data_IF_996578977096
#
_entry.id   IF_996578977096
#
_cell.length_a   1.000
_cell.length_b   1.000
_cell.length_c   1.000
_cell.angle_alpha   90.00
_cell.angle_beta   90.00
_cell.angle_gamma   90.00
#
_symmetry.space_group_name_H-M   'P 1'
#
loop_
_entity.id
_entity.type
_entity.pdbx_description
1 polymer ?
#
# COMPACT_ATOMS: atom_id res chain seq x y z
N UNK A 1 -3.47 -53.72 -19.60
CA UNK A 1 -3.79 -52.41 -19.00
C UNK A 1 -3.09 -51.84 -18.58
N UNK A 2 -2.45 -50.68 -19.24
CA UNK A 2 -1.62 -49.50 -18.84
C UNK A 2 -2.20 -48.38 -18.13
N UNK A 3 -2.53 -48.38 -16.57
CA UNK A 3 -2.94 -47.26 -15.83
C UNK A 3 -2.11 -46.34 -15.89
N UNK A 4 -1.92 -45.34 -17.02
CA UNK A 4 -0.81 -44.30 -17.38
C UNK A 4 -1.97 -43.38 -17.62
N UNK A 5 -2.43 -42.59 -17.05
CA UNK A 5 -3.10 -41.91 -17.11
C UNK A 5 -4.22 -40.74 -16.57
N UNK A 6 -3.44 -40.15 -15.25
CA UNK A 6 -3.80 -39.92 -14.25
C UNK A 6 -2.67 -38.87 -13.78
N UNK A 7 -1.55 -38.84 -14.20
CA UNK A 7 -0.73 -37.12 -13.47
C UNK A 7 -0.62 -36.44 -14.59
N UNK A 8 -1.39 -36.69 -15.32
CA UNK A 8 -1.19 -35.25 -16.40
C UNK A 8 -2.50 -34.11 -15.81
N UNK A 9 -3.34 -34.34 -15.36
CA UNK A 9 -4.56 -33.12 -14.79
C UNK A 9 -3.94 -32.42 -13.52
N UNK A 10 -3.06 -32.38 -12.90
CA UNK A 10 -2.53 -31.61 -11.81
C UNK A 10 -2.21 -30.31 -11.94
N UNK A 11 -1.52 -30.25 -13.58
CA UNK A 11 -0.94 -28.57 -13.90
C UNK A 11 -1.94 -27.52 -14.02
N UNK A 12 -3.26 -27.85 -14.37
CA UNK A 12 -3.86 -26.90 -14.73
C UNK A 12 -4.61 -26.03 -13.94
N UNK A 13 -4.41 -26.26 -12.62
CA UNK A 13 -5.16 -25.37 -11.11
C UNK A 13 -4.42 -24.15 -11.23
N UNK A 14 -3.20 -23.94 -11.47
CA UNK A 14 -2.61 -23.14 -11.38
C UNK A 14 -2.95 -21.48 -11.61
N UNK A 15 -3.31 -21.34 -12.52
CA UNK A 15 -3.95 -19.75 -13.39
C UNK A 15 -5.17 -19.49 -12.57
N UNK A 16 -5.04 -19.07 -11.50
CA UNK A 16 -5.65 -18.34 -10.37
C UNK A 16 -5.63 -16.87 -11.04
N UNK A 17 -6.00 -16.17 -12.11
CA UNK A 17 -5.80 -15.05 -12.99
C UNK A 17 -5.96 -13.59 -11.84
N UNK A 18 -5.11 -12.99 -11.58
CA UNK A 18 -5.34 -11.83 -11.22
C UNK A 18 -5.41 -10.79 -12.23
N UNK A 19 -6.83 -10.86 -12.45
CA UNK A 19 -7.36 -10.18 -13.41
C UNK A 19 -7.19 -8.83 -13.16
N UNK A 20 -7.37 -8.16 -12.23
CA UNK A 20 -8.06 -6.62 -11.84
C UNK A 20 -6.81 -5.90 -11.30
N UNK A 21 -5.62 -6.22 -11.37
CA UNK A 21 -4.36 -5.52 -10.81
C UNK A 21 -3.97 -4.02 -11.77
N UNK A 22 -4.21 -3.35 -11.70
CA UNK A 22 -3.40 -2.25 -12.17
C UNK A 22 -2.09 -1.97 -12.22
N UNK A 23 -2.05 -1.51 -11.17
CA UNK A 23 -0.79 -1.34 -10.43
C UNK A 23 -0.14 -1.88 -9.27
N UNK A 24 0.79 -2.54 -8.92
CA UNK A 24 1.00 -2.47 -7.05
C UNK A 24 3.06 -2.76 -7.12
N UNK A 25 2.92 -1.70 -5.91
CA UNK A 25 4.43 -1.17 -5.94
C UNK A 25 4.68 -0.81 -4.24
N UNK A 26 5.63 -1.74 -3.55
CA UNK A 26 6.06 -1.27 -2.45
C UNK A 26 7.49 -1.05 -2.32
N UNK A 27 8.01 0.15 -1.46
CA UNK A 27 9.43 0.84 -1.06
C UNK A 27 9.08 0.74 0.07
N UNK A 28 10.55 -0.13 0.35
CA UNK A 28 11.03 0.02 1.75
C UNK A 28 11.51 1.21 2.58
N UNK A 29 11.85 1.59 3.78
CA UNK A 29 12.26 2.60 4.45
C UNK A 29 13.56 1.62 4.98
N UNK A 30 14.88 2.43 4.89
CA UNK A 30 16.27 1.78 5.17
C UNK A 30 16.35 1.77 6.71
N UNK A 31 16.25 0.65 7.49
CA UNK A 31 16.48 0.61 8.81
C UNK A 31 15.11 1.17 9.63
N UNK A 32 13.71 0.64 8.78
CA UNK A 32 12.46 0.97 9.30
C UNK A 32 12.25 2.57 9.08
N UNK A 33 12.82 3.52 9.33
CA UNK A 33 12.90 4.87 9.73
C UNK A 33 12.57 5.31 8.24
N UNK A 34 11.34 6.39 8.55
CA UNK A 34 10.41 7.41 7.37
C UNK A 34 11.11 8.82 7.78
N UNK A 35 11.70 9.64 7.55
CA UNK A 35 12.28 10.56 7.74
C UNK A 35 11.13 11.65 7.33
N UNK A 36 10.74 13.29 7.92
CA UNK A 36 9.28 13.72 7.65
C UNK A 36 10.28 14.45 5.94
N UNK A 37 11.34 14.61 5.88
CA UNK A 37 11.86 14.57 4.52
C UNK A 37 11.21 13.68 3.35
N UNK A 38 11.39 12.53 3.62
CA UNK A 38 11.56 11.31 2.64
C UNK A 38 10.08 11.70 1.95
N UNK A 39 10.07 11.93 0.36
CA UNK A 39 8.68 11.54 0.03
C UNK A 39 8.90 10.21 -0.81
N UNK A 40 8.01 9.59 -0.81
CA UNK A 40 7.90 8.22 -1.54
C UNK A 40 6.81 8.31 -2.77
N UNK A 41 7.44 8.45 -3.50
CA UNK A 41 6.99 8.57 -5.38
C UNK A 41 6.47 7.10 -5.70
N UNK A 42 5.87 6.88 -6.65
CA UNK A 42 4.84 6.33 -7.22
C UNK A 42 4.40 6.40 -8.61
N UNK A 43 4.54 6.03 -9.56
CA UNK A 43 4.25 6.21 -11.00
C UNK A 43 3.38 5.15 -11.57
N UNK A 44 1.89 5.01 -11.34
CA UNK A 44 1.03 4.15 -11.67
C UNK A 44 0.31 4.25 -12.95
N UNK A 45 0.25 5.26 -13.73
CA UNK A 45 -0.37 5.70 -15.12
C UNK A 45 -1.79 5.34 -14.74
N UNK A 46 -2.77 5.96 -14.07
CA UNK A 46 -4.28 5.64 -14.07
C UNK A 46 -5.08 6.61 -14.88
N UNK A 47 -5.44 5.97 -15.71
CA UNK A 47 -6.36 6.52 -16.75
C UNK A 47 -7.90 6.08 -16.26
N UNK A 48 -8.78 6.48 -17.08
CA UNK A 48 -10.72 6.57 -16.62
C UNK A 48 -11.17 6.74 -15.08
N UNK A 49 -12.29 6.42 -14.82
CA UNK A 49 -12.45 6.57 -13.49
C UNK A 49 -12.75 4.68 -12.81
N UNK A 50 -13.04 4.15 -13.72
CA UNK A 50 -13.29 3.14 -13.43
C UNK A 50 -12.06 1.52 -12.04
N UNK A 51 -11.38 2.63 -10.94
CA UNK A 51 -10.72 2.15 -10.04
C UNK A 51 -11.08 2.45 -8.74
N UNK A 52 -9.78 1.77 -7.89
CA UNK A 52 -9.82 2.16 -6.56
C UNK A 52 -8.21 2.26 -6.32
N UNK A 53 -7.92 2.74 -4.95
CA UNK A 53 -6.44 3.26 -5.39
C UNK A 53 -6.69 2.63 -3.53
N UNK A 54 -5.45 1.97 -3.14
CA UNK A 54 -5.14 1.51 -2.01
C UNK A 54 -3.99 1.85 -1.27
N UNK A 55 -3.82 2.32 -0.30
CA UNK A 55 -2.34 2.53 0.77
C UNK A 55 -2.29 1.35 1.35
N UNK A 56 -1.09 0.74 1.16
CA UNK A 56 -0.13 -0.71 1.90
C UNK A 56 0.73 0.24 3.19
N UNK A 57 0.37 -0.01 4.13
CA UNK A 57 1.20 0.48 4.99
C UNK A 57 1.97 -1.15 6.01
N UNK A 58 3.42 -0.83 6.02
CA UNK A 58 3.94 -2.25 6.85
C UNK A 58 4.59 -1.59 7.82
N UNK A 59 4.57 -2.37 8.83
CA UNK A 59 5.11 -1.48 10.25
C UNK A 59 4.94 -2.75 10.73
N UNK A 60 5.88 -2.42 11.99
CA UNK A 60 6.67 -3.68 13.65
C UNK A 60 6.05 -2.78 14.61
N UNK A 61 6.52 -3.51 15.44
CA UNK A 61 6.26 -3.12 16.60
C UNK A 61 6.93 -1.66 17.51
N UNK A 62 7.82 -1.43 17.18
CA UNK A 62 8.81 -0.33 17.44
C UNK A 62 7.99 1.05 16.69
N UNK A 63 6.64 0.79 16.08
CA UNK A 63 5.77 1.85 16.04
C UNK A 63 4.66 1.93 17.51
N UNK A 64 5.25 3.60 18.00
CA UNK A 64 4.66 4.05 18.68
C UNK A 64 3.51 4.89 18.98
N UNK A 65 2.82 4.58 17.89
CA UNK A 65 1.59 5.58 17.62
C UNK A 65 0.32 4.40 17.54
N UNK A 66 -0.95 5.06 18.09
CA UNK A 66 -1.94 4.36 17.47
C UNK A 66 -2.81 4.56 15.93
N UNK A 67 -1.76 5.35 14.95
CA UNK A 67 -2.43 5.68 13.98
C UNK A 67 -1.14 6.68 13.39
N UNK A 68 -1.14 6.27 11.62
CA UNK A 68 -0.23 7.05 11.05
C UNK A 68 -1.43 7.91 10.51
N UNK A 69 -0.60 9.31 10.29
CA UNK A 69 -1.04 10.33 9.43
C UNK A 69 0.22 10.20 8.13
N UNK A 70 -0.50 10.29 6.72
CA UNK A 70 0.03 10.16 5.71
C UNK A 70 -0.57 11.22 4.87
N UNK A 71 -0.16 12.28 4.07
CA UNK A 71 -0.36 13.19 3.02
C UNK A 71 0.03 12.68 1.96
N UNK A 72 -0.76 12.11 1.01
CA UNK A 72 -0.79 11.51 -0.40
C UNK A 72 -0.75 13.06 -1.46
N UNK A 73 -0.51 13.09 -2.17
CA UNK A 73 -0.25 13.94 -3.29
C UNK A 73 -0.82 13.10 -4.90
N UNK A 74 -1.44 13.46 -5.44
CA UNK A 74 -1.63 13.22 -6.93
C UNK A 74 -1.39 14.31 -8.02
N UNK A 75 -0.93 14.07 -8.80
CA UNK A 75 -0.23 14.95 -10.35
C UNK A 75 -0.80 14.07 -11.31
N UNK A 76 -0.99 14.97 -12.87
CA UNK A 76 -1.39 14.52 -13.86
C UNK A 76 0.29 14.47 -14.55
N UNK A 77 0.02 14.19 -15.73
CA UNK A 77 1.31 13.63 -17.02
C UNK A 77 2.18 14.81 -17.10
N UNK A 78 1.80 15.63 -16.53
CA UNK A 78 2.49 17.50 -16.60
C UNK A 78 3.31 17.70 -15.43
N UNK A 79 2.88 17.09 -14.54
CA UNK A 79 3.39 17.22 -12.64
C UNK A 79 2.91 17.98 -12.03
N UNK A 80 1.13 18.48 -12.44
CA UNK A 80 0.75 19.54 -11.71
C UNK A 80 -0.17 18.86 -10.98
N UNK A 81 -0.29 19.09 -9.42
CA UNK A 81 -0.85 18.54 -8.59
C UNK A 81 -2.27 18.63 -8.80
N UNK A 82 -3.06 17.39 -8.97
CA UNK A 82 -4.61 17.13 -9.01
C UNK A 82 -5.33 17.45 -7.51
N UNK A 83 -4.45 16.69 -6.30
CA UNK A 83 -5.18 16.35 -5.26
C UNK A 83 -4.49 16.28 -4.52
N UNK A 84 -4.68 16.82 -3.15
CA UNK A 84 -3.62 16.60 -1.68
C UNK A 84 -4.67 16.47 -0.52
N UNK A 85 -4.27 15.49 0.10
CA UNK A 85 -4.85 15.46 1.18
C UNK A 85 -4.36 14.38 2.54
N UNK A 86 -4.85 14.39 3.67
CA UNK A 86 -4.62 14.14 4.97
C UNK A 86 -5.45 12.86 4.92
N UNK A 87 -4.67 11.85 5.31
CA UNK A 87 -5.48 10.10 5.68
C UNK A 87 -4.71 10.05 6.92
N UNK A 88 -5.68 9.42 7.92
CA UNK A 88 -5.54 8.62 9.19
C UNK A 88 -5.69 7.49 9.03
N UNK A 89 -4.69 6.88 9.08
CA UNK A 89 -4.42 5.08 9.15
C UNK A 89 -4.67 4.75 10.77
N UNK A 90 -5.46 3.87 11.00
CA UNK A 90 -5.42 3.61 12.16
C UNK A 90 -4.21 2.06 12.07
N UNK A 91 -3.46 1.85 12.78
CA UNK A 91 -2.60 0.75 12.95
C UNK A 91 -2.69 0.05 14.20
N UNK A 92 -3.27 0.64 15.07
CA UNK A 92 -3.58 -0.21 16.77
C UNK A 92 -4.58 0.07 16.50
N UNK A 93 -5.58 -0.79 17.31
CA UNK A 93 -7.16 -0.63 17.73
C UNK A 93 -6.83 0.00 19.42
N UNK A 94 -7.90 1.21 19.45
CA UNK A 94 -7.48 2.21 20.44
C UNK A 94 -7.85 1.26 21.98
N UNK A 95 -8.65 0.47 22.27
CA UNK A 95 -8.78 -0.63 23.46
C UNK A 95 -7.45 -1.32 24.06
N UNK A 96 -7.55 -1.79 22.89
CA UNK A 96 -6.46 -3.10 23.28
C UNK A 96 -4.49 -2.40 23.32
N UNK A 97 -4.63 -2.33 22.42
CA UNK A 97 -3.39 -1.85 21.34
C UNK A 97 -2.56 -3.01 20.79
N UNK A 98 -3.54 -3.87 19.98
CA UNK A 98 -3.89 -4.85 19.49
C UNK A 98 -3.09 -4.34 17.78
N UNK A 99 -2.35 -4.74 17.32
CA UNK A 99 -1.81 -4.21 15.80
C UNK A 99 -3.19 -4.77 14.64
N UNK A 100 -2.99 -3.71 13.72
CA UNK A 100 -4.46 -3.85 12.65
C UNK A 100 -3.47 -4.32 11.62
N UNK A 101 -4.28 -5.31 10.70
CA UNK A 101 -4.21 -6.06 9.44
C UNK A 101 -3.21 -7.28 9.40
N UNK A 102 -3.12 -7.35 8.54
CA UNK A 102 -2.11 -9.06 8.34
C UNK A 102 -0.65 -9.28 8.39
N UNK A 103 -0.09 -10.15 8.73
CA UNK A 103 0.66 -10.17 9.43
C UNK A 103 1.36 -11.12 10.36
N UNK A 104 2.72 -11.72 10.45
CA UNK A 104 3.51 -12.57 10.87
C UNK A 104 5.18 -12.15 12.08
N UNK A 105 4.83 -12.57 13.56
CA UNK A 105 5.75 -12.47 14.59
C UNK A 105 4.88 -11.02 14.65
N UNK A 106 5.78 -10.38 15.04
CA UNK A 106 6.35 -8.69 14.77
C UNK A 106 5.81 -7.78 14.05
N UNK A 107 5.27 -8.30 12.47
CA UNK A 107 5.62 -7.43 11.25
C UNK A 107 4.24 -7.60 11.08
N UNK A 108 3.12 -6.31 10.72
CA UNK A 108 2.09 -6.27 10.27
C UNK A 108 2.01 -5.56 9.10
N UNK A 109 0.83 -5.42 7.98
CA UNK A 109 0.51 -4.96 6.61
C UNK A 109 -0.69 -4.50 7.00
N UNK A 110 -1.13 -3.32 7.19
CA UNK A 110 -2.64 -2.40 7.00
C UNK A 110 -2.81 -1.90 5.52
N UNK A 111 -4.01 -1.98 5.18
CA UNK A 111 -4.54 -1.69 3.97
C UNK A 111 -5.37 -0.56 4.48
N UNK A 112 -5.14 0.48 3.36
CA UNK A 112 -6.31 1.56 3.32
C UNK A 112 -6.91 2.02 2.35
N UNK A 113 -8.04 2.55 1.78
CA UNK A 113 -8.47 3.20 0.64
C UNK A 113 -8.72 4.44 0.59
N UNK A 114 -7.80 4.92 -0.68
CA UNK A 114 -7.48 6.38 -1.06
C UNK A 114 -8.32 6.74 -1.60
N UNK A 115 -9.60 8.27 -1.15
CA UNK A 115 -10.29 8.47 -1.85
C UNK A 115 -9.79 9.94 -3.22
N UNK A 116 -9.42 8.72 -3.84
CA UNK A 116 -8.93 9.18 -5.30
C UNK A 116 -9.95 8.97 -6.42
N UNK A 117 -11.00 9.54 -7.14
CA UNK A 117 -11.46 9.20 -8.28
C UNK A 117 -11.21 9.51 -9.42
N UNK A 118 -10.34 10.33 -9.51
CA UNK A 118 -9.36 10.78 -10.82
C UNK A 118 -8.16 10.14 -11.26
N UNK A 119 -8.39 10.41 -12.57
CA UNK A 119 -7.34 9.39 -13.27
C UNK A 119 -5.84 10.65 -13.26
N UNK A 120 -4.43 10.11 -12.56
CA UNK A 120 -3.06 10.41 -12.69
C UNK A 120 -1.97 9.75 -12.75
N UNK A 121 -0.92 10.46 -12.43
CA UNK A 121 0.42 9.84 -13.44
C UNK A 121 1.28 9.24 -12.03
N UNK A 122 1.45 10.30 -11.18
CA UNK A 122 2.17 9.91 -10.04
C UNK A 122 1.25 10.22 -8.49
N UNK A 123 1.87 9.24 -8.07
CA UNK A 123 1.05 9.75 -6.38
C UNK A 123 2.26 9.68 -5.43
N UNK A 124 2.74 10.74 -4.56
CA UNK A 124 3.29 11.00 -3.77
C UNK A 124 3.07 10.87 -2.42
N UNK A 125 3.96 9.98 -1.21
CA UNK A 125 3.74 9.47 0.16
C UNK A 125 4.43 10.48 0.83
N UNK A 126 3.99 10.65 1.89
CA UNK A 126 4.70 11.93 3.18
C UNK A 126 4.10 11.32 4.43
N UNK A 127 4.98 11.00 5.44
CA UNK A 127 4.67 10.98 6.93
C UNK A 127 4.38 11.92 7.47
N UNK A 128 3.39 12.47 8.17
CA UNK A 128 3.05 13.71 8.38
C UNK A 128 2.46 13.91 10.22
N UNK A 129 3.26 12.73 10.49
CA UNK A 129 3.22 12.72 12.08
C UNK A 129 4.00 13.64 13.13
N UNK A 130 4.64 14.82 12.34
CA UNK A 130 5.60 16.03 13.12
C UNK A 130 6.49 15.71 13.79
N UNK A 131 6.92 14.36 13.36
CA UNK A 131 8.61 13.85 13.88
C UNK A 131 9.45 13.97 12.79
N UNK A 132 11.04 14.01 13.11
CA UNK A 132 11.94 14.04 12.44
C UNK A 132 12.08 12.98 11.43
N UNK A 133 12.15 12.19 11.96
CA UNK A 133 12.23 10.53 11.85
C UNK A 133 10.85 9.23 12.80
N UNK A 134 10.26 9.27 11.57
CA UNK A 134 9.32 8.13 12.10
C UNK A 134 9.72 6.54 11.97
N UNK A 135 9.88 5.91 13.40
CA UNK A 135 10.27 4.82 13.54
C UNK A 135 9.44 3.79 13.51
N UNK A 136 9.96 2.10 13.32
CA UNK A 136 8.99 1.29 13.08
C UNK A 136 7.86 0.83 11.54
N UNK A 137 8.25 1.46 10.60
CA UNK A 137 8.01 1.57 9.03
C UNK A 137 8.57 1.13 8.86
N UNK A 138 8.05 0.07 7.74
CA UNK A 138 9.06 -0.88 7.22
C UNK A 138 8.99 -0.60 5.57
N UNK A 139 7.76 -0.78 5.34
CA UNK A 139 7.49 0.34 3.78
C UNK A 139 6.43 0.37 3.50
N UNK A 140 6.03 1.46 2.88
CA UNK A 140 4.84 1.84 2.55
C UNK A 140 4.50 1.26 0.98
N UNK A 141 3.04 1.31 0.55
CA UNK A 141 2.80 0.76 -1.54
C UNK A 141 1.65 1.10 -1.46
N UNK A 142 1.48 1.42 -2.83
CA UNK A 142 -0.23 1.81 -3.71
C UNK A 142 0.33 0.63 -4.59
N UNK A 143 -1.60 0.30 -4.23
CA UNK A 143 -1.76 -0.65 -5.05
C UNK A 143 -3.50 -0.01 -5.77
N UNK A 144 -3.00 -0.04 -7.49
CA UNK A 144 -4.51 0.09 -7.94
C UNK A 144 -5.39 -0.70 -8.85
N UNK A 145 -6.38 -0.87 -8.36
CA UNK A 145 -7.05 -2.03 -8.75
C UNK A 145 -8.66 -1.84 -9.46
N UNK A 146 -8.58 -2.53 -10.93
CA UNK A 146 -9.74 -1.85 -11.62
C UNK A 146 -11.38 -2.46 -10.54
N UNK A 147 -11.95 -1.20 -10.96
CA UNK A 147 -13.42 -1.57 -10.36
C UNK A 147 -14.69 -2.42 -11.36
#
# INVERSE_FOLDING_TARGET
>A
MKKTGLLLALCGLLAACQKDRIFEEYKGMNSSEWKIQDTVRFQPVVEGEKFAVVLGVKYNNDYDYRNLYVRYTIQDSLGQTIDSKLMDVPLFESASGKPLGKGFGSTFTKYDTLPISQAFTTIELLQYMRVDTLQGIEAVGVKVVKK
#
